data_IF_876546041686
#
_entry.id   IF_876546041686
#
_cell.length_a   1.000
_cell.length_b   1.000
_cell.length_c   1.000
_cell.angle_alpha   90.00
_cell.angle_beta   90.00
_cell.angle_gamma   90.00
#
_symmetry.space_group_name_H-M   'P 1'
#
loop_
_entity.id
_entity.type
_entity.pdbx_description
1 polymer ?
#
# COMPACT_ATOMS: atom_id res chain seq x y z
N UNK A 1 6.60 -16.38 18.45
CA UNK A 1 5.55 -15.29 19.02
C UNK A 1 5.19 -14.62 17.68
N UNK A 2 3.78 -14.94 17.44
CA UNK A 2 3.37 -14.38 16.31
C UNK A 2 3.03 -12.80 16.15
N UNK A 3 3.95 -11.82 15.44
CA UNK A 3 4.12 -10.53 15.75
C UNK A 3 2.77 -9.96 15.10
N UNK A 4 2.44 -8.86 15.81
CA UNK A 4 1.27 -8.43 15.42
C UNK A 4 1.37 -7.90 13.84
N UNK A 5 0.38 -8.32 13.32
CA UNK A 5 0.14 -7.49 11.78
C UNK A 5 -1.12 -7.21 12.17
N UNK A 6 -1.04 -5.95 11.50
CA UNK A 6 -2.13 -4.81 11.22
C UNK A 6 -3.25 -5.02 10.17
N UNK A 7 -3.03 -6.25 9.40
CA UNK A 7 -4.35 -6.58 8.47
C UNK A 7 -4.02 -8.40 7.93
N UNK A 8 -3.97 -8.06 6.70
CA UNK A 8 -3.52 -9.93 6.02
C UNK A 8 -2.26 -10.44 5.55
N UNK A 9 -1.44 -9.04 5.91
CA UNK A 9 0.10 -9.04 5.76
C UNK A 9 1.04 -7.99 5.09
N UNK A 10 1.79 -7.72 4.75
CA UNK A 10 2.84 -6.76 3.58
C UNK A 10 3.78 -7.51 2.90
N UNK A 11 3.73 -6.99 1.77
CA UNK A 11 4.57 -7.36 0.58
C UNK A 11 5.71 -6.51 0.18
N UNK A 12 6.91 -6.69 -0.14
CA UNK A 12 7.82 -6.12 -0.76
C UNK A 12 7.80 -6.91 -2.05
N UNK A 13 7.38 -5.82 -2.99
CA UNK A 13 7.32 -5.72 -4.60
C UNK A 13 8.62 -5.61 -5.45
N UNK A 14 9.49 -4.60 -4.83
CA UNK A 14 10.74 -5.01 -5.39
C UNK A 14 12.06 -6.37 -5.23
N UNK A 15 11.67 -6.89 -4.01
CA UNK A 15 12.23 -8.21 -3.69
C UNK A 15 11.55 -9.29 -4.20
N UNK A 16 10.21 -9.25 -4.01
CA UNK A 16 9.27 -10.42 -4.30
C UNK A 16 8.92 -11.47 -2.99
N UNK A 17 8.87 -10.14 -1.93
CA UNK A 17 8.84 -11.36 -0.69
C UNK A 17 7.93 -10.64 0.28
N UNK A 18 7.93 -11.63 1.35
CA UNK A 18 6.96 -11.21 2.40
C UNK A 18 7.72 -10.29 3.27
N UNK A 19 6.82 -9.30 3.45
CA UNK A 19 7.75 -8.83 5.16
C UNK A 19 7.44 -9.14 6.23
N UNK A 20 8.30 -10.07 7.17
CA UNK A 20 7.61 -10.24 8.08
C UNK A 20 7.18 -9.41 9.16
N UNK A 21 5.39 -10.24 9.79
CA UNK A 21 4.86 -9.31 10.94
C UNK A 21 6.04 -8.09 11.99
N UNK A 22 7.26 -8.97 12.25
CA UNK A 22 7.87 -8.02 13.11
C UNK A 22 8.49 -7.13 12.60
N UNK A 23 8.86 -6.91 11.50
CA UNK A 23 9.85 -6.09 10.20
C UNK A 23 8.45 -5.14 9.84
N UNK A 24 7.11 -5.63 10.22
CA UNK A 24 6.19 -4.40 9.52
C UNK A 24 6.81 -3.17 9.67
N UNK A 25 6.36 -2.84 10.83
CA UNK A 25 6.77 -1.44 11.44
C UNK A 25 7.77 -0.79 11.48
N UNK A 26 9.26 -1.35 11.51
CA UNK A 26 10.37 -0.48 10.88
C UNK A 26 10.44 -0.33 9.43
N UNK A 27 9.59 -1.51 8.74
CA UNK A 27 9.68 -1.21 7.18
C UNK A 27 9.11 -0.19 7.03
N UNK A 28 7.73 0.03 7.16
CA UNK A 28 6.77 1.52 7.07
C UNK A 28 6.89 3.02 7.71
N UNK A 29 7.64 2.56 8.58
CA UNK A 29 8.24 3.61 9.73
C UNK A 29 7.53 3.97 10.72
N UNK A 30 6.44 3.45 11.38
CA UNK A 30 5.94 3.19 11.92
C UNK A 30 6.01 2.59 13.43
N UNK A 31 7.73 2.66 14.28
CA UNK A 31 7.95 2.21 15.38
C UNK A 31 7.75 3.70 16.17
N UNK A 32 6.84 4.13 17.34
CA UNK A 32 6.62 4.83 18.01
C UNK A 32 8.24 4.74 18.77
N UNK A 33 8.70 5.88 19.09
CA UNK A 33 9.79 6.64 20.07
C UNK A 33 9.67 7.65 20.72
N UNK A 34 10.49 7.85 21.49
CA UNK A 34 10.85 9.16 22.87
C UNK A 34 11.46 10.21 22.14
N UNK A 35 11.76 9.95 20.71
CA UNK A 35 12.56 11.10 20.32
C UNK A 35 11.76 12.51 19.99
N UNK A 36 10.63 12.22 19.54
CA UNK A 36 9.68 13.14 19.51
C UNK A 36 8.58 12.87 20.46
N UNK A 37 7.78 13.48 21.84
CA UNK A 37 6.65 13.59 22.87
C UNK A 37 5.36 14.26 22.52
N UNK A 38 4.54 13.65 21.96
CA UNK A 38 3.04 14.27 21.80
C UNK A 38 2.63 14.67 23.46
N UNK A 39 2.25 15.34 23.05
CA UNK A 39 1.80 16.70 24.98
C UNK A 39 3.07 16.22 26.19
N UNK A 40 4.44 16.59 25.57
CA UNK A 40 4.84 15.71 26.58
C UNK A 40 5.57 14.50 26.84
N UNK A 41 4.77 13.63 26.85
CA UNK A 41 4.77 12.38 27.63
C UNK A 41 4.37 11.31 26.80
N UNK A 42 3.83 10.97 25.47
CA UNK A 42 3.25 9.82 24.61
C UNK A 42 4.59 9.91 23.59
N UNK A 43 5.08 8.88 23.91
CA UNK A 43 6.13 8.55 22.38
C UNK A 43 5.19 8.59 20.68
N UNK A 44 5.65 9.12 19.69
CA UNK A 44 5.60 9.69 18.66
C UNK A 44 5.65 8.55 17.97
N UNK A 45 5.24 8.26 16.54
CA UNK A 45 6.25 7.91 15.20
C UNK A 45 6.79 9.34 14.75
N UNK A 46 7.99 8.94 14.80
CA UNK A 46 9.25 10.22 14.43
C UNK A 46 9.14 10.22 12.84
N UNK A 47 9.19 11.70 12.27
CA UNK A 47 9.00 11.83 10.70
C UNK A 47 9.84 11.04 10.16
N UNK A 48 8.94 10.26 8.94
CA UNK A 48 9.51 9.82 7.94
C UNK A 48 10.73 9.86 7.22
N UNK A 49 11.85 9.20 7.19
CA UNK A 49 13.12 9.33 5.92
C UNK A 49 13.23 8.12 4.90
N UNK A 50 12.37 7.57 4.81
CA UNK A 50 12.53 6.71 3.27
C UNK A 50 11.83 7.45 2.50
N UNK A 51 12.21 8.12 1.32
CA UNK A 51 11.27 8.68 0.38
C UNK A 51 11.46 8.39 -0.61
N UNK A 52 11.94 7.00 -0.67
CA UNK A 52 12.03 6.55 -1.65
C UNK A 52 11.43 5.29 -2.23
N UNK A 53 10.42 4.47 -1.61
CA UNK A 53 9.38 4.00 -1.40
C UNK A 53 7.96 4.58 -1.25
N UNK A 54 7.13 3.80 -2.02
CA UNK A 54 6.12 4.37 -1.77
C UNK A 54 5.20 2.84 -1.13
N UNK A 55 4.13 3.04 -0.55
CA UNK A 55 3.19 2.35 0.25
C UNK A 55 1.58 2.13 -0.16
N UNK A 56 1.47 1.15 -0.53
CA UNK A 56 -0.05 0.80 -0.96
C UNK A 56 -1.03 -0.30 -0.20
N UNK A 57 -2.04 0.30 0.51
CA UNK A 57 -3.21 -0.68 1.01
C UNK A 57 -3.86 -1.50 0.04
N UNK A 58 -3.69 -2.65 -0.36
CA UNK A 58 -4.98 -3.29 -1.44
C UNK A 58 -5.56 -4.62 -0.76
N UNK A 59 -6.58 -5.12 -0.12
CA UNK A 59 -7.48 -5.79 0.07
C UNK A 59 -6.83 -6.07 1.80
N UNK A 60 -6.80 -5.70 2.51
CA UNK A 60 -5.84 -5.40 3.78
C UNK A 60 -4.68 -5.72 3.67
N UNK A 61 -3.81 -5.72 2.80
CA UNK A 61 -2.58 -6.02 2.77
C UNK A 61 -1.85 -4.66 2.39
N UNK A 62 -0.37 -4.67 3.00
CA UNK A 62 0.27 -3.66 2.57
C UNK A 62 1.30 -4.10 1.23
N UNK A 63 1.39 -3.22 0.50
CA UNK A 63 2.64 -3.36 -0.52
C UNK A 63 3.65 -2.42 -0.47
N UNK A 64 4.70 -2.37 -0.86
CA UNK A 64 5.97 -1.27 -0.86
C UNK A 64 6.34 -1.36 -2.49
N UNK A 65 6.96 -0.46 -3.00
CA UNK A 65 7.54 -0.66 -4.09
C UNK A 65 8.44 0.71 -3.87
N UNK A 66 10.22 0.56 -4.44
CA UNK A 66 10.66 1.79 -5.01
C UNK A 66 9.79 2.18 -5.89
N UNK A 67 9.99 3.76 -5.67
CA UNK A 67 9.48 5.28 -7.31
C UNK A 67 9.67 6.15 -6.74
N UNK A 68 9.79 7.08 -8.01
CA UNK A 68 9.83 8.17 -7.91
C UNK A 68 8.49 9.08 -8.17
N UNK A 69 7.76 10.05 -7.29
CA UNK A 69 6.57 10.46 -7.36
C UNK A 69 6.67 11.42 -8.99
N UNK A 70 7.76 11.51 -8.97
CA UNK A 70 8.08 12.79 -10.26
C UNK A 70 8.42 12.15 -11.85
N UNK A 71 9.01 10.67 -11.70
CA UNK A 71 9.57 10.57 -12.81
C UNK A 71 8.49 9.30 -13.61
N UNK A 72 8.08 8.62 -12.10
CA UNK A 72 7.59 7.53 -12.38
C UNK A 72 5.86 7.67 -12.84
N UNK A 73 5.21 7.05 -14.06
CA UNK A 73 3.59 7.44 -14.24
C UNK A 73 3.29 6.53 -13.71
N UNK A 74 1.61 6.49 -13.39
CA UNK A 74 0.77 5.55 -13.18
C UNK A 74 0.82 4.35 -13.56
N UNK A 75 0.81 4.02 -15.28
CA UNK A 75 1.36 3.33 -15.51
C UNK A 75 2.48 2.03 -14.99
N UNK A 76 3.26 2.95 -14.81
CA UNK A 76 4.63 2.09 -14.53
C UNK A 76 4.53 1.80 -13.28
N UNK A 77 3.63 2.37 -11.93
CA UNK A 77 3.54 2.58 -10.72
C UNK A 77 2.57 0.82 -10.57
N UNK A 78 1.57 0.93 -11.56
CA UNK A 78 0.44 -0.80 -11.24
C UNK A 78 0.79 -1.52 -11.80
N UNK A 79 2.21 -1.50 -13.20
CA UNK A 79 2.80 -2.15 -13.40
C UNK A 79 3.50 -3.23 -12.83
N UNK A 80 4.80 -2.22 -11.98
CA UNK A 80 5.27 -3.00 -10.85
C UNK A 80 5.09 -3.72 -9.93
N UNK A 81 3.68 -2.25 -9.57
CA UNK A 81 2.63 -3.43 -8.31
C UNK A 81 2.13 -4.56 -8.67
N UNK A 82 1.81 -4.72 -9.63
CA UNK A 82 0.93 -6.29 -10.20
C UNK A 82 1.71 -7.23 -10.23
N UNK A 83 3.55 -6.96 -11.32
CA UNK A 83 3.97 -8.00 -11.27
C UNK A 83 4.89 -8.38 -10.10
N UNK A 84 5.40 -7.82 -9.54
CA UNK A 84 6.08 -7.81 -8.12
C UNK A 84 5.18 -8.02 -6.49
N UNK A 85 3.59 -8.48 -7.01
CA UNK A 85 2.96 -8.43 -5.84
C UNK A 85 1.44 -8.75 -6.25
N UNK A 86 0.85 -7.74 -6.09
CA UNK A 86 -0.66 -7.85 -6.67
C UNK A 86 -1.19 -9.13 -7.97
N UNK A 87 -0.62 -9.31 -8.10
CA UNK A 87 -1.12 -10.21 -9.76
C UNK A 87 -0.03 -11.34 -9.41
N UNK A 88 1.07 -11.27 -9.44
CA UNK A 88 2.30 -12.22 -9.72
C UNK A 88 3.16 -12.61 -8.31
N UNK A 89 2.68 -11.84 -6.91
CA UNK A 89 3.76 -12.25 -6.08
C UNK A 89 3.76 -13.63 -5.64
N UNK A 90 4.79 -14.44 -4.68
CA UNK A 90 4.28 -15.41 -4.16
C UNK A 90 3.47 -15.74 -2.74
N UNK A 91 2.86 -17.12 -2.39
CA UNK A 91 1.91 -16.48 -1.31
C UNK A 91 2.74 -16.41 -0.06
N UNK A 92 1.93 -15.75 1.06
CA UNK A 92 2.07 -15.41 2.15
C UNK A 92 1.86 -16.30 3.16
N UNK A 93 2.48 -15.89 4.24
CA UNK A 93 1.95 -16.43 5.44
C UNK A 93 0.88 -16.44 6.67
N UNK A 94 1.14 -14.62 6.79
CA UNK A 94 0.48 -13.77 7.10
C UNK A 94 -1.13 -14.20 7.12
N UNK A 95 -1.74 -14.01 5.27
CA UNK A 95 -2.74 -14.09 5.07
C UNK A 95 -2.84 -14.56 3.66
N UNK A 96 -4.07 -14.85 3.17
CA UNK A 96 -4.61 -15.10 1.75
C UNK A 96 -4.56 -13.24 1.06
N UNK A 97 -4.49 -13.09 0.27
CA UNK A 97 -4.39 -12.00 -0.91
C UNK A 97 -5.39 -12.30 -2.18
N UNK A 98 -6.06 -11.28 -2.88
CA UNK A 98 -6.32 -11.56 -3.83
C UNK A 98 -5.89 -10.92 -4.67
N UNK A 99 -6.07 -12.07 -6.04
CA UNK A 99 -4.91 -11.56 -7.34
C UNK A 99 -5.70 -10.93 -7.95
N UNK A 100 -5.37 -9.56 -7.95
CA UNK A 100 -5.47 -9.06 -9.71
C UNK A 100 -4.88 -9.93 -11.03
N UNK A 101 -6.25 -9.87 -11.92
CA UNK A 101 -5.47 -10.71 -13.39
C UNK A 101 -4.21 -9.71 -14.10
N UNK A 102 -5.09 -8.50 -14.15
CA UNK A 102 -4.09 -7.64 -15.13
C UNK A 102 -3.78 -6.84 -14.28
N UNK A 103 -2.66 -6.02 -14.96
CA UNK A 103 -2.20 -4.86 -14.44
C UNK A 103 -2.99 -3.79 -14.71
N UNK A 104 -3.52 -3.44 -15.83
CA UNK A 104 -4.57 -2.21 -15.92
C UNK A 104 -5.76 -2.61 -14.84
N UNK A 105 -5.89 -3.64 -14.25
CA UNK A 105 -7.21 -3.91 -13.81
C UNK A 105 -6.86 -3.10 -11.78
N UNK A 106 -5.60 -2.69 -12.21
CA UNK A 106 -5.11 -1.82 -10.48
C UNK A 106 -5.17 -0.36 -10.75
N UNK A 107 -6.29 -0.39 -10.36
CA UNK A 107 -6.83 1.14 -9.55
C UNK A 107 -5.76 1.78 -8.55
N UNK A 108 -5.24 3.08 -8.75
CA UNK A 108 -4.84 3.97 -7.89
C UNK A 108 -5.21 5.08 -6.95
N UNK A 109 -5.32 5.75 -5.99
CA UNK A 109 -5.93 6.37 -5.25
C UNK A 109 -5.15 7.00 -4.08
N UNK A 110 -5.70 8.64 -3.96
CA UNK A 110 -4.75 9.12 -2.95
C UNK A 110 -5.99 10.61 -2.70
N UNK A 111 -6.28 10.86 -1.70
CA UNK A 111 -6.96 11.62 -1.19
C UNK A 111 -8.55 11.59 -2.14
N UNK A 112 -9.10 10.17 -1.66
CA UNK A 112 -10.27 10.49 -2.94
C UNK A 112 -10.08 10.40 -4.58
N UNK A 113 -8.74 11.02 -4.83
CA UNK A 113 -8.58 10.87 -6.16
C UNK A 113 -8.15 9.78 -6.88
N UNK A 114 -8.94 9.81 -7.90
CA UNK A 114 -8.42 8.53 -8.63
C UNK A 114 -7.75 8.54 -9.54
N UNK A 115 -6.49 7.57 -9.87
CA UNK A 115 -5.44 8.19 -10.78
C UNK A 115 -6.29 8.12 -12.03
N UNK A 116 -6.57 8.43 -13.01
CA UNK A 116 -7.64 7.40 -14.26
C UNK A 116 -6.70 8.12 -15.63
N UNK A 117 -5.46 8.94 -15.55
CA UNK A 117 -4.50 9.39 -16.79
C UNK A 117 -3.28 8.53 -16.00
N UNK A 118 -2.92 7.56 -17.42
CA UNK A 118 -1.90 6.81 -17.39
C UNK A 118 -0.69 7.08 -17.13
N UNK A 119 -0.63 8.52 -18.03
CA UNK A 119 0.97 9.34 -18.49
C UNK A 119 1.13 9.97 -17.59
N UNK A 120 0.06 10.63 -16.74
CA UNK A 120 0.46 11.49 -15.65
C UNK A 120 1.48 10.74 -14.62
N UNK A 121 2.18 11.82 -14.03
CA UNK A 121 3.06 11.45 -12.48
C UNK A 121 1.68 11.50 -11.44
N UNK A 122 2.99 10.76 -9.93
CA UNK A 122 2.34 10.71 -8.90
C UNK A 122 1.97 12.27 -8.41
N UNK A 123 3.08 13.01 -8.75
CA UNK A 123 3.07 14.46 -8.04
C UNK A 123 2.02 15.04 -8.70
N UNK A 124 1.20 15.21 -9.81
CA UNK A 124 -0.12 15.49 -10.38
C UNK A 124 -1.29 15.26 -9.76
N UNK A 125 -1.11 14.57 -8.73
CA UNK A 125 -2.07 14.11 -8.00
C UNK A 125 -1.63 14.10 -6.62
N UNK A 126 -0.65 15.04 -6.33
CA UNK A 126 -0.24 16.12 -5.02
C UNK A 126 0.48 14.66 -4.16
N UNK A 127 0.69 13.60 -5.07
CA UNK A 127 1.41 12.66 -3.72
C UNK A 127 2.45 12.70 -3.46
N UNK A 128 3.21 12.84 -2.62
CA UNK A 128 4.34 13.62 -1.45
C UNK A 128 5.33 12.58 -2.12
N UNK A 129 6.41 12.22 -1.87
CA UNK A 129 7.90 11.47 -1.92
C UNK A 129 7.70 10.76 -0.58
N UNK A 130 8.11 9.02 -0.76
CA UNK A 130 7.81 8.16 0.36
C UNK A 130 6.68 8.01 0.84
N UNK A 131 5.34 8.53 -0.02
CA UNK A 131 3.58 8.27 0.61
C UNK A 131 3.68 6.63 0.90
N UNK A 132 3.23 6.14 2.36
CA UNK A 132 2.71 5.16 2.87
C UNK A 132 1.78 5.18 3.19
N UNK A 133 0.28 6.06 2.27
CA UNK A 133 -0.75 5.49 2.47
C UNK A 133 -1.66 5.55 1.38
N UNK A 134 -1.15 5.29 0.10
CA UNK A 134 -1.87 5.21 -1.26
C UNK A 134 -2.81 3.85 -1.10
N UNK A 135 -3.58 4.46 -1.59
CA UNK A 135 -4.74 2.98 -1.46
C UNK A 135 -4.58 2.33 -3.33
N UNK A 136 -4.34 1.05 -3.48
CA UNK A 136 -4.36 0.36 -4.53
C UNK A 136 -6.03 -0.90 -4.38
N UNK A 137 -6.95 -0.87 -5.26
CA UNK A 137 -7.66 -1.65 -5.79
C UNK A 137 -7.93 -2.25 -6.72
N UNK A 138 -8.79 -3.81 -7.23
CA UNK A 138 -9.00 -4.35 -8.31
C UNK A 138 -10.21 -3.49 -8.81
N UNK A 139 -10.21 -2.63 -9.45
CA UNK A 139 -11.46 -1.80 -10.77
C UNK A 139 -12.05 -2.49 -10.79
N UNK A 140 -12.19 -3.97 -11.11
CA UNK A 140 -13.50 -5.06 -11.39
C UNK A 140 -14.17 -5.19 -10.09
N UNK A 141 -14.31 -4.50 -9.21
CA UNK A 141 -14.76 -4.78 -7.75
C UNK A 141 -15.10 -3.26 -7.53
N UNK A 142 -14.88 -2.34 -8.28
CA UNK A 142 -16.08 -1.04 -8.37
C UNK A 142 -16.97 -0.74 -8.11
N UNK A 143 -18.15 -0.69 -7.72
CA UNK A 143 -19.36 -0.23 -8.37
C UNK A 143 -20.20 -1.88 -8.04
N UNK A 144 -19.66 -2.66 -7.66
CA UNK A 144 -20.01 -4.21 -7.39
C UNK A 144 -21.16 -4.15 -6.24
N UNK A 145 -22.38 -4.52 -5.90
CA UNK A 145 -23.22 -4.36 -4.77
C UNK A 145 -22.24 -5.60 -3.62
N UNK A 146 -22.25 -5.15 -2.29
CA UNK A 146 -21.54 -5.94 -1.60
C UNK A 146 -22.00 -7.67 -1.38
N UNK A 147 -21.20 -8.62 -1.63
CA UNK A 147 -21.77 -10.10 -1.99
C UNK A 147 -22.72 -10.72 -0.28
N UNK A 148 -22.87 -9.58 0.21
CA UNK A 148 -23.55 -10.00 1.40
C UNK A 148 -24.71 -8.70 1.86
N UNK A 149 -26.11 -9.25 1.90
CA UNK A 149 -26.87 -8.30 2.15
C UNK A 149 -26.35 -7.66 3.84
N UNK A 150 -25.92 -6.54 3.90
CA UNK A 150 -25.60 -5.97 4.99
C UNK A 150 -26.58 -5.15 5.84
N UNK A 151 -26.30 -5.32 7.38
CA UNK A 151 -27.51 -4.71 7.86
C UNK A 151 -26.70 -3.45 8.20
N UNK A 152 -25.83 -2.96 7.79
CA UNK A 152 -25.00 -1.50 7.93
C UNK A 152 -25.40 -0.60 6.55
N UNK A 153 -25.70 -1.09 5.42
CA UNK A 153 -25.68 -0.62 4.16
C UNK A 153 -26.97 -1.05 3.90
N UNK A 154 -28.15 -1.38 4.67
CA UNK A 154 -29.82 -1.99 4.71
C UNK A 154 -30.50 -1.26 4.12
#
# INVERSE_FOLDING_TARGET
>A
MAGLTLGKGAWDCDNNVEIPPDKEQIVFEEVATREFLAFGVLPTVPRRKDNDHLAFFCDGCRYRIKASVHDDTVRDIRRRLWEGGLGRGGAMQTGKRDIIERWEDVMLSYKFKMMVDDDANLAEYGVPPGCKCLIAVDKNKLGKPPPFKSDYWA
#
